data_IF_011314133967
#
_entry.id   IF_011314133967
#
_cell.length_a   1.000
_cell.length_b   1.000
_cell.length_c   1.000
_cell.angle_alpha   90.00
_cell.angle_beta   90.00
_cell.angle_gamma   90.00
#
_symmetry.space_group_name_H-M   'P 1'
#
loop_
_entity.id
_entity.type
_entity.pdbx_description
1 polymer ?
#
# COMPACT_ATOMS: atom_id res chain seq x y z
N UNK A 1 -3.64 -25.06 4.76
CA UNK A 1 -5.07 -24.84 4.52
C UNK A 1 -5.20 -24.48 5.71
N UNK A 2 -5.41 -23.32 6.73
CA UNK A 2 -6.28 -23.18 7.88
C UNK A 2 -7.74 -23.02 7.51
N UNK A 3 -8.53 -24.14 7.30
CA UNK A 3 -10.24 -24.54 7.55
C UNK A 3 -10.32 -24.08 9.12
N UNK A 4 -10.56 -22.62 8.78
CA UNK A 4 -11.67 -22.54 9.91
C UNK A 4 -13.14 -22.81 10.25
N UNK A 5 -12.76 -24.15 10.79
CA UNK A 5 -14.30 -24.63 11.52
C UNK A 5 -14.91 -24.32 11.84
N UNK A 6 -14.82 -23.06 12.57
CA UNK A 6 -15.76 -22.29 13.15
C UNK A 6 -16.86 -21.32 12.71
N UNK A 7 -18.18 -21.07 12.42
CA UNK A 7 -18.62 -20.27 11.55
C UNK A 7 -17.87 -18.68 12.75
N UNK A 8 -17.30 -17.88 11.64
CA UNK A 8 -16.93 -16.27 12.01
C UNK A 8 -18.22 -15.64 12.86
N UNK A 9 -18.39 -15.91 13.89
CA UNK A 9 -19.48 -14.97 14.62
C UNK A 9 -18.97 -13.52 14.74
N UNK A 10 -19.10 -12.82 13.62
CA UNK A 10 -19.09 -11.34 13.45
C UNK A 10 -19.86 -11.15 14.40
N UNK A 11 -18.35 -10.27 15.51
CA UNK A 11 -19.82 -9.27 16.58
C UNK A 11 -20.18 -8.43 16.17
N UNK A 12 -22.15 -9.11 16.43
CA UNK A 12 -22.82 -8.18 16.35
C UNK A 12 -22.85 -6.08 16.90
N UNK A 13 -22.90 -5.73 16.18
CA UNK A 13 -22.67 -4.33 16.49
C UNK A 13 -23.74 -3.70 17.37
N UNK A 14 -24.04 -3.17 18.73
CA UNK A 14 -25.31 -3.23 19.06
C UNK A 14 -25.94 -1.79 18.41
N UNK A 15 -26.94 -1.28 18.24
CA UNK A 15 -27.54 0.03 17.67
C UNK A 15 -28.90 0.48 18.49
N UNK A 16 -29.03 -0.11 19.65
CA UNK A 16 -29.78 0.11 20.79
C UNK A 16 -29.38 1.47 21.93
N UNK A 17 -28.18 1.51 22.00
CA UNK A 17 -27.46 2.75 22.88
C UNK A 17 -26.48 3.87 22.16
N UNK A 18 -27.13 4.88 22.56
CA UNK A 18 -26.23 6.26 21.65
C UNK A 18 -24.07 6.11 22.30
N UNK A 19 -23.48 6.84 22.39
CA UNK A 19 -21.93 7.47 23.06
C UNK A 19 -22.18 7.40 24.48
N UNK A 20 -21.41 6.75 25.19
CA UNK A 20 -21.49 6.93 26.73
C UNK A 20 -21.00 5.38 27.27
N UNK A 21 -21.24 5.85 28.46
CA UNK A 21 -21.43 4.17 29.31
C UNK A 21 -22.42 4.53 30.39
N UNK A 22 -22.76 3.69 31.04
CA UNK A 22 -23.94 3.06 32.17
C UNK A 22 -24.85 3.82 32.07
N UNK A 23 -25.61 3.73 31.07
CA UNK A 23 -26.90 4.40 30.67
C UNK A 23 -26.72 6.11 30.43
N UNK A 24 -25.71 7.00 30.45
CA UNK A 24 -25.59 8.30 30.34
C UNK A 24 -24.61 8.31 28.99
N UNK A 25 -25.25 9.62 28.63
CA UNK A 25 -24.62 9.98 27.53
C UNK A 25 -23.37 10.70 27.40
N UNK A 26 -22.02 10.51 27.24
CA UNK A 26 -20.92 10.98 26.95
C UNK A 26 -20.37 11.50 26.14
N UNK A 27 -19.85 12.69 25.23
CA UNK A 27 -19.57 13.31 24.21
C UNK A 27 -17.86 12.60 24.20
N UNK A 28 -17.40 12.13 22.89
CA UNK A 28 -16.00 12.02 22.68
C UNK A 28 -15.89 10.63 23.91
N UNK A 29 -16.56 9.63 23.73
CA UNK A 29 -16.24 8.69 24.35
C UNK A 29 -16.31 7.62 23.13
N UNK A 30 -15.24 6.36 23.65
CA UNK A 30 -15.35 4.99 22.39
C UNK A 30 -16.48 3.70 23.00
N UNK A 31 -17.02 5.24 24.49
CA UNK A 31 -17.90 3.82 24.54
C UNK A 31 -19.42 3.55 23.79
N UNK A 32 -20.07 2.92 23.23
CA UNK A 32 -21.72 2.80 22.88
C UNK A 32 -22.61 2.17 23.81
N UNK A 33 -22.83 2.44 25.40
CA UNK A 33 -23.45 2.08 26.55
C UNK A 33 -23.97 3.18 27.16
N UNK A 34 -24.15 4.62 26.49
CA UNK A 34 -25.15 5.81 26.92
C UNK A 34 -26.74 5.44 26.75
N UNK A 35 -27.14 6.59 26.81
CA UNK A 35 -28.51 6.46 26.55
C UNK A 35 -29.26 6.01 25.65
N UNK A 36 -30.21 4.97 25.97
CA UNK A 36 -31.32 4.40 24.96
C UNK A 36 -31.46 5.18 23.83
N UNK A 37 -31.25 4.74 22.42
CA UNK A 37 -31.80 5.62 21.42
C UNK A 37 -33.39 5.44 21.27
N UNK A 38 -33.63 6.25 20.55
CA UNK A 38 -35.16 6.28 20.17
C UNK A 38 -35.25 5.60 19.14
N UNK A 39 -36.36 4.75 18.35
CA UNK A 39 -35.96 3.67 17.30
C UNK A 39 -35.64 4.36 16.10
N UNK A 40 -36.00 5.72 16.05
CA UNK A 40 -35.87 7.03 14.56
C UNK A 40 -33.91 7.89 14.90
N UNK A 41 -33.36 7.45 15.31
CA UNK A 41 -32.18 7.38 15.92
C UNK A 41 -31.51 6.04 16.06
N UNK A 42 -32.14 5.30 15.15
CA UNK A 42 -30.90 4.03 14.66
C UNK A 42 -30.89 3.64 13.71
N UNK A 43 -29.96 3.80 13.21
CA UNK A 43 -29.37 4.15 11.62
C UNK A 43 -29.10 2.92 11.30
N UNK A 44 -28.78 2.08 12.02
CA UNK A 44 -27.94 0.47 11.69
C UNK A 44 -26.85 0.87 11.32
N UNK A 45 -26.04 1.97 11.60
CA UNK A 45 -24.37 1.42 10.75
C UNK A 45 -23.44 0.33 11.51
N UNK A 46 -22.73 -0.31 10.11
CA UNK A 46 -22.15 -1.32 10.18
C UNK A 46 -20.84 -0.78 9.82
N UNK A 47 -19.63 -0.96 10.26
CA UNK A 47 -18.12 -0.49 9.49
C UNK A 47 -18.15 -1.18 8.54
N UNK A 48 -19.06 -1.96 7.41
CA UNK A 48 -18.67 -2.15 6.36
C UNK A 48 -19.45 -1.31 5.35
N UNK A 49 -20.14 -0.68 6.00
CA UNK A 49 -20.74 0.86 4.89
C UNK A 49 -19.96 2.07 4.75
N UNK A 50 -18.63 1.43 5.12
CA UNK A 50 -17.50 2.44 4.85
C UNK A 50 -16.68 1.73 3.57
N UNK A 51 -16.58 0.61 3.24
CA UNK A 51 -15.93 -0.16 2.46
C UNK A 51 -16.28 0.05 1.26
N UNK A 52 -15.58 0.25 0.39
CA UNK A 52 -15.85 -0.22 -1.09
C UNK A 52 -15.45 -1.55 -1.88
N UNK A 53 -16.21 -1.70 -3.01
CA UNK A 53 -15.90 -3.17 -3.47
C UNK A 53 -14.57 -2.59 -3.68
N UNK A 54 -13.23 -3.20 -3.59
CA UNK A 54 -11.66 -3.56 -4.36
C UNK A 54 -11.73 -4.25 -5.81
N UNK A 55 -10.93 -3.71 -6.55
CA UNK A 55 -10.68 -4.79 -7.85
C UNK A 55 -9.24 -4.86 -7.99
N UNK A 56 -8.67 -5.71 -8.31
CA UNK A 56 -7.47 -6.09 -9.33
C UNK A 56 -7.31 -6.33 -10.53
N UNK A 57 -6.73 -5.90 -11.40
CA UNK A 57 -6.33 -6.11 -12.64
C UNK A 57 -5.08 -6.57 -12.73
N UNK A 58 -4.48 -7.74 -13.43
CA UNK A 58 -3.60 -8.64 -13.46
C UNK A 58 -3.10 -8.75 -14.91
N UNK A 59 -2.42 -8.09 -15.83
CA UNK A 59 -2.11 -8.83 -17.38
C UNK A 59 -0.87 -9.08 -17.31
N UNK A 60 -0.09 -9.91 -17.83
CA UNK A 60 0.55 -10.64 -18.44
C UNK A 60 1.19 -10.98 -19.83
N UNK A 61 2.51 -10.75 -20.66
CA UNK A 61 3.10 -11.14 -21.78
C UNK A 61 4.11 -11.80 -21.67
N UNK A 62 4.44 -12.95 -22.43
CA UNK A 62 5.37 -13.52 -22.28
C UNK A 62 5.91 -13.79 -23.90
N UNK A 63 7.03 -13.07 -24.24
CA UNK A 63 7.45 -13.32 -25.96
C UNK A 63 8.93 -14.14 -25.53
N UNK A 64 8.89 -15.86 -25.87
CA UNK A 64 10.72 -16.34 -25.69
C UNK A 64 10.51 -16.82 -27.32
N UNK A 65 12.06 -16.62 -27.89
CA UNK A 65 12.25 -17.26 -29.15
C UNK A 65 14.09 -17.42 -28.99
N UNK A 66 14.60 -18.38 -30.33
CA UNK A 66 16.19 -18.19 -30.46
C UNK A 66 16.06 -19.58 -31.19
N UNK A 67 17.19 -19.81 -30.54
CA UNK A 67 18.00 -21.23 -31.75
C UNK A 67 18.56 -21.84 -30.62
N UNK A 68 19.23 -22.93 -30.38
CA UNK A 68 19.83 -23.59 -30.06
C UNK A 68 21.49 -22.65 -29.43
N UNK A 69 21.69 -21.65 -30.28
CA UNK A 69 22.96 -20.88 -29.75
C UNK A 69 22.67 -19.40 -29.24
N UNK A 70 21.45 -18.73 -29.15
CA UNK A 70 20.51 -17.99 -28.35
C UNK A 70 19.32 -17.97 -28.64
N UNK A 71 19.40 -17.72 -27.01
CA UNK A 71 17.58 -17.43 -26.48
C UNK A 71 17.30 -16.42 -25.89
N UNK A 72 16.54 -16.01 -26.66
CA UNK A 72 16.08 -14.12 -25.80
C UNK A 72 14.63 -14.03 -25.41
N UNK A 73 14.52 -13.83 -24.38
CA UNK A 73 13.08 -14.22 -23.40
C UNK A 73 12.61 -12.34 -23.03
N UNK A 74 11.43 -12.36 -23.11
CA UNK A 74 10.90 -10.92 -22.63
C UNK A 74 10.30 -11.20 -22.38
N UNK A 75 9.24 -10.48 -20.88
CA UNK A 75 8.05 -10.66 -20.41
C UNK A 75 7.41 -9.01 -19.85
N UNK A 76 6.62 -8.37 -20.34
CA UNK A 76 5.76 -7.60 -19.53
C UNK A 76 4.91 -7.91 -18.38
N UNK A 77 4.74 -7.53 -17.28
CA UNK A 77 3.45 -7.64 -16.63
C UNK A 77 3.20 -6.16 -16.04
N UNK A 78 1.78 -5.88 -15.64
CA UNK A 78 0.98 -4.58 -14.48
C UNK A 78 0.11 -5.56 -13.81
N UNK A 79 -0.13 -4.81 -12.60
CA UNK A 79 -0.91 -5.11 -11.28
C UNK A 79 -1.45 -3.69 -11.29
N UNK A 80 -2.72 -3.71 -11.40
CA UNK A 80 -3.54 -2.52 -11.22
C UNK A 80 -4.73 -3.13 -9.81
N UNK A 81 -4.45 -1.86 -9.22
CA UNK A 81 -5.71 -2.23 -7.94
C UNK A 81 -5.90 -1.24 -7.67
N UNK A 82 -7.55 -1.14 -7.18
CA UNK A 82 -8.26 -0.37 -6.26
C UNK A 82 -8.10 -1.18 -4.92
N UNK A 83 -8.23 -0.44 -3.53
CA UNK A 83 -8.48 -1.21 -2.70
C UNK A 83 -10.06 -1.16 -2.06
N UNK A 84 -10.47 -1.63 -1.24
CA UNK A 84 -11.79 -1.77 -0.40
C UNK A 84 -11.79 -0.30 0.50
N UNK A 85 -10.22 0.37 0.63
CA UNK A 85 -10.59 1.36 1.81
C UNK A 85 -10.67 2.00 0.32
N UNK A 86 -11.96 3.44 0.09
CA UNK A 86 -11.77 4.56 -0.54
C UNK A 86 -10.23 5.06 -0.68
N UNK A 87 -10.21 5.25 -2.08
CA UNK A 87 -9.04 6.37 -2.16
C UNK A 87 -8.14 5.55 -2.23
N UNK A 88 -7.80 4.28 -1.87
CA UNK A 88 -6.30 3.27 -1.82
C UNK A 88 -6.53 2.80 -3.31
N UNK A 89 -4.87 2.95 -3.88
CA UNK A 89 -4.80 2.48 -4.93
C UNK A 89 -3.21 1.81 -5.36
N UNK A 90 -2.55 0.84 -5.72
CA UNK A 90 -1.56 0.03 -5.69
C UNK A 90 -1.54 -0.13 -7.59
N UNK A 91 -0.41 0.43 -8.15
CA UNK A 91 0.00 0.10 -9.45
C UNK A 91 1.30 -0.45 -9.49
N UNK A 92 1.36 -1.46 -10.28
CA UNK A 92 2.81 -1.97 -10.32
C UNK A 92 2.68 -2.32 -12.03
N UNK A 93 4.42 -2.55 -12.64
CA UNK A 93 4.87 -2.86 -14.14
C UNK A 93 5.80 -3.46 -13.78
N UNK A 94 5.97 -4.44 -14.63
CA UNK A 94 7.37 -5.58 -14.26
C UNK A 94 7.73 -5.22 -15.98
N UNK A 95 8.73 -5.06 -16.06
CA UNK A 95 9.65 -5.66 -17.47
C UNK A 95 10.85 -6.27 -17.21
N UNK A 96 11.06 -7.29 -17.92
CA UNK A 96 11.96 -8.62 -17.53
C UNK A 96 12.40 -8.51 -19.18
N UNK A 97 13.50 -8.45 -19.45
CA UNK A 97 14.58 -8.35 -20.74
C UNK A 97 15.73 -9.65 -20.26
N UNK A 98 15.75 -10.79 -21.07
CA UNK A 98 17.07 -12.05 -20.93
C UNK A 98 17.36 -12.27 -22.32
N UNK A 99 18.60 -12.40 -22.58
CA UNK A 99 19.41 -13.21 -23.61
C UNK A 99 20.10 -13.96 -22.97
N UNK A 100 20.62 -15.27 -23.26
CA UNK A 100 21.31 -16.25 -23.39
C UNK A 100 21.96 -16.95 -24.50
N UNK A 101 23.58 -16.29 -24.95
CA UNK A 101 23.91 -16.95 -26.05
C UNK A 101 25.71 -17.78 -25.83
N UNK A 102 25.47 -18.46 -26.69
CA UNK A 102 26.79 -19.23 -26.86
C UNK A 102 27.36 -19.23 -27.89
N UNK A 103 28.77 -19.03 -27.97
CA UNK A 103 30.14 -18.78 -28.58
C UNK A 103 30.95 -19.88 -28.82
N UNK A 104 31.96 -19.71 -29.79
CA UNK A 104 33.36 -20.26 -29.98
C UNK A 104 33.08 -22.19 -29.83
N UNK A 105 31.95 -22.54 -30.40
CA UNK A 105 31.38 -23.87 -30.28
C UNK A 105 30.85 -24.53 -29.08
N UNK A 106 30.31 -23.85 -28.18
CA UNK A 106 29.46 -23.76 -26.72
C UNK A 106 30.75 -23.55 -25.63
N UNK A 107 31.34 -22.97 -25.90
CA UNK A 107 32.36 -23.19 -24.85
C UNK A 107 32.79 -21.59 -24.12
N UNK A 108 31.69 -20.70 -24.63
CA UNK A 108 31.55 -19.39 -24.08
C UNK A 108 30.25 -19.78 -24.05
N UNK A 109 29.32 -19.02 -22.95
CA UNK A 109 28.13 -19.01 -22.86
C UNK A 109 27.97 -17.22 -21.59
N UNK A 110 26.89 -16.70 -22.62
CA UNK A 110 27.12 -15.35 -21.63
C UNK A 110 25.82 -15.30 -21.48
N UNK A 111 25.83 -15.02 -20.62
CA UNK A 111 23.68 -14.48 -19.86
C UNK A 111 23.62 -13.40 -19.81
N UNK A 112 22.82 -12.50 -20.28
CA UNK A 112 22.39 -11.08 -19.73
C UNK A 112 21.15 -11.06 -19.38
N UNK A 113 20.81 -9.53 -18.36
CA UNK A 113 19.24 -9.80 -17.90
C UNK A 113 19.02 -8.22 -17.59
N UNK A 114 18.08 -8.11 -17.70
CA UNK A 114 17.59 -6.70 -17.29
C UNK A 114 16.23 -6.70 -16.60
N UNK A 115 15.55 -6.07 -15.25
CA UNK A 115 14.53 -6.04 -15.40
C UNK A 115 14.50 -4.48 -15.16
N UNK A 116 13.01 -3.89 -15.12
CA UNK A 116 12.65 -2.60 -14.70
C UNK A 116 11.13 -3.03 -13.96
N UNK A 117 11.29 -1.93 -12.62
CA UNK A 117 9.64 -2.69 -11.77
C UNK A 117 9.92 -0.78 -11.54
N UNK A 118 8.75 -0.66 -11.52
CA UNK A 118 7.61 0.58 -11.25
C UNK A 118 6.74 0.47 -10.29
N UNK A 119 6.51 0.85 -9.05
CA UNK A 119 5.24 0.57 -8.51
C UNK A 119 5.09 2.02 -7.63
N UNK A 120 3.58 2.25 -7.66
CA UNK A 120 2.96 3.31 -6.82
C UNK A 120 2.26 2.78 -6.19
N UNK A 121 1.90 3.24 -4.49
CA UNK A 121 1.13 3.20 -3.92
C UNK A 121 0.65 4.51 -3.45
N UNK A 122 -0.62 4.47 -3.40
CA UNK A 122 -1.46 5.54 -2.66
C UNK A 122 -2.19 5.37 -1.41
N UNK A 123 -2.55 6.19 -0.69
CA UNK A 123 -2.97 6.06 0.54
C UNK A 123 -2.97 4.70 1.44
N UNK A 124 -2.00 3.68 1.16
CA UNK A 124 -1.92 2.54 2.06
C UNK A 124 -2.03 2.94 3.40
N UNK A 125 -2.59 1.79 3.82
CA UNK A 125 -3.81 2.18 5.37
C UNK A 125 -2.34 2.36 6.48
N UNK A 126 -2.30 3.52 7.31
CA UNK A 126 -1.45 3.89 8.17
C UNK A 126 -2.01 3.24 9.28
N UNK A 127 -0.70 3.02 10.36
CA UNK A 127 -1.43 2.73 11.60
C UNK A 127 -1.57 4.45 12.34
N UNK A 128 -2.12 3.96 13.78
CA UNK A 128 -2.31 5.42 15.04
C UNK A 128 -3.72 5.97 14.62
N UNK A 129 -4.08 6.56 15.69
CA UNK A 129 -5.78 7.01 16.03
C UNK A 129 -5.93 8.07 14.50
N UNK A 130 -5.16 9.01 14.53
CA UNK A 130 -4.78 10.04 13.81
C UNK A 130 -5.27 10.11 12.53
N UNK A 131 -4.75 8.88 11.59
CA UNK A 131 -4.38 8.20 10.64
C UNK A 131 -4.53 6.99 9.72
N UNK A 132 -5.14 6.37 10.50
CA UNK A 132 -5.73 5.28 10.06
C UNK A 132 -7.42 5.45 10.12
N UNK A 133 -7.91 5.26 9.02
CA UNK A 133 -9.20 5.26 8.93
C UNK A 133 -10.63 4.89 9.16
N UNK A 134 -9.90 3.43 9.62
CA UNK A 134 -10.36 2.24 10.02
C UNK A 134 -10.52 2.38 11.42
N UNK A 135 -9.92 3.49 12.59
CA UNK A 135 -10.23 3.70 13.62
C UNK A 135 -11.94 4.37 13.93
N UNK A 136 -12.01 5.27 13.18
CA UNK A 136 -13.40 6.19 13.33
C UNK A 136 -14.21 5.39 12.58
N UNK A 137 -14.11 5.17 11.48
CA UNK A 137 -15.15 4.01 10.94
C UNK A 137 -15.75 2.49 11.81
N UNK A 138 -14.78 2.00 12.69
CA UNK A 138 -15.04 1.23 13.81
C UNK A 138 -16.01 1.84 14.94
N UNK A 139 -15.25 3.02 15.47
CA UNK A 139 -16.20 2.87 16.58
C UNK A 139 -16.50 4.43 16.22
N UNK A 140 -17.49 5.09 15.69
CA UNK A 140 -18.46 5.37 14.70
C UNK A 140 -20.10 5.48 16.06
N UNK A 141 -20.46 6.71 16.54
CA UNK A 141 -21.44 6.92 17.13
C UNK A 141 -22.74 5.90 16.26
N UNK A 142 -23.61 5.19 17.23
CA UNK A 142 -24.55 4.45 17.08
C UNK A 142 -25.74 5.29 16.60
N UNK A 143 -26.18 6.55 17.00
CA UNK A 143 -27.21 7.31 17.33
C UNK A 143 -26.53 8.96 16.68
N UNK A 144 -26.06 8.43 15.00
CA UNK A 144 -25.51 9.59 13.81
C UNK A 144 -26.01 8.45 13.09
N UNK A 145 -26.71 9.13 11.84
CA UNK A 145 -26.04 9.05 10.29
C UNK A 145 -24.99 9.02 9.52
N UNK A 146 -24.60 8.06 9.33
CA UNK A 146 -22.77 7.94 8.96
C UNK A 146 -22.96 8.16 7.15
N UNK A 147 -23.88 8.34 6.69
CA UNK A 147 -24.33 8.47 5.03
C UNK A 147 -23.82 9.96 5.07
N UNK A 148 -24.47 10.93 6.33
CA UNK A 148 -24.11 12.30 6.02
C UNK A 148 -22.91 12.72 5.84
N UNK A 149 -21.35 12.11 6.80
CA UNK A 149 -20.12 12.20 6.69
C UNK A 149 -19.60 11.47 5.73
N UNK A 150 -20.62 11.13 4.47
CA UNK A 150 -19.65 10.52 3.12
C UNK A 150 -19.57 12.39 2.71
N UNK A 151 -19.91 13.01 2.75
CA UNK A 151 -19.98 14.75 2.49
C UNK A 151 -18.55 15.21 3.44
N UNK A 152 -17.33 14.19 3.47
CA UNK A 152 -16.58 14.63 4.57
C UNK A 152 -16.30 16.07 4.79
N UNK A 153 -16.15 17.20 3.82
CA UNK A 153 -16.13 18.60 4.14
C UNK A 153 -17.20 19.47 3.81
N UNK A 154 -16.80 20.51 3.96
CA UNK A 154 -17.42 22.17 3.97
C UNK A 154 -16.72 23.29 4.36
N UNK A 155 -16.88 24.20 3.40
CA UNK A 155 -16.05 25.33 3.43
C UNK A 155 -16.88 25.92 4.62
N UNK A 156 -15.73 26.61 5.20
CA UNK A 156 -15.80 27.48 6.61
C UNK A 156 -15.64 29.04 6.42
N UNK A 157 -16.28 29.75 6.85
CA UNK A 157 -15.92 31.01 6.57
C UNK A 157 -14.92 31.96 7.03
N UNK A 158 -15.05 31.58 8.35
CA UNK A 158 -13.61 31.87 9.76
C UNK A 158 -12.74 31.64 8.90
N UNK A 159 -12.05 30.42 8.27
CA UNK A 159 -10.89 30.17 7.75
C UNK A 159 -10.73 30.59 6.52
N UNK A 160 -11.84 30.51 5.77
CA UNK A 160 -11.82 30.39 4.44
C UNK A 160 -11.47 29.12 3.18
N UNK A 161 -10.98 28.37 4.78
CA UNK A 161 -10.67 26.79 4.24
C UNK A 161 -12.19 25.83 4.12
N UNK A 162 -11.30 24.56 2.76
CA UNK A 162 -12.30 23.35 3.47
C UNK A 162 -12.05 22.61 4.65
N UNK A 163 -12.98 22.41 5.87
CA UNK A 163 -12.93 21.82 6.89
C UNK A 163 -13.58 20.49 7.12
N UNK A 164 -13.24 19.56 7.64
CA UNK A 164 -13.59 18.38 8.10
C UNK A 164 -15.08 18.78 7.96
N UNK A 165 -15.48 17.87 8.27
CA UNK A 165 -17.43 17.75 8.07
C UNK A 165 -17.38 16.34 8.88
N UNK A 166 -17.46 16.38 10.41
CA UNK A 166 -17.58 14.88 11.36
C UNK A 166 -18.08 15.33 12.56
N UNK A 167 -18.73 13.99 13.09
CA UNK A 167 -19.00 13.76 14.40
C UNK A 167 -18.44 14.50 15.27
N UNK A 168 -19.30 15.48 16.19
CA UNK A 168 -18.62 16.32 17.05
C UNK A 168 -17.89 15.52 18.21
N UNK A 169 -19.15 14.20 18.38
CA UNK A 169 -18.62 13.36 19.28
C UNK A 169 -17.16 12.65 18.89
N UNK A 170 -16.47 12.32 17.94
CA UNK A 170 -15.79 11.80 17.60
C UNK A 170 -14.72 12.88 17.14
N UNK A 171 -14.41 14.36 17.15
CA UNK A 171 -13.73 15.20 16.94
C UNK A 171 -13.44 15.90 17.94
N UNK A 172 -14.55 15.86 18.94
CA UNK A 172 -14.11 16.67 20.33
C UNK A 172 -13.11 15.81 21.88
N UNK A 173 -13.06 16.39 22.57
CA UNK A 173 -12.13 15.67 23.73
C UNK A 173 -10.69 15.44 23.43
N UNK A 174 -10.67 13.97 24.03
CA UNK A 174 -9.41 13.38 23.79
C UNK A 174 -9.18 12.36 22.21
N UNK A 175 -10.22 12.11 22.13
CA UNK A 175 -10.36 11.56 21.27
C UNK A 175 -9.93 11.80 19.34
N UNK A 176 -10.15 13.62 19.40
CA UNK A 176 -10.12 14.37 17.94
C UNK A 176 -9.69 13.32 16.81
N UNK A 177 -10.90 12.21 16.66
CA UNK A 177 -10.73 11.44 15.35
C UNK A 177 -11.03 11.91 14.35
N UNK A 178 -10.61 11.99 13.40
CA UNK A 178 -10.94 12.94 11.70
C UNK A 178 -12.00 11.73 11.36
N UNK A 179 -12.32 12.48 10.22
CA UNK A 179 -13.28 11.74 9.08
C UNK A 179 -12.88 10.50 7.96
N UNK A 180 -13.13 9.29 8.33
CA UNK A 180 -12.49 8.24 7.42
C UNK A 180 -12.13 8.96 6.33
N UNK A 181 -13.12 9.54 5.79
CA UNK A 181 -12.87 10.35 4.09
C UNK A 181 -12.13 10.99 3.88
N UNK A 182 -12.14 11.92 5.52
CA UNK A 182 -10.69 13.09 5.19
C UNK A 182 -9.39 12.49 4.87
N UNK A 183 -9.36 11.71 5.77
CA UNK A 183 -8.04 11.32 5.93
C UNK A 183 -7.33 10.13 4.54
N UNK A 184 -8.62 9.86 3.92
CA UNK A 184 -8.17 9.10 2.72
C UNK A 184 -7.98 9.99 1.33
N UNK A 185 -8.28 11.33 1.32
CA UNK A 185 -8.98 12.58 0.64
C UNK A 185 -7.88 13.80 1.07
N UNK A 186 -8.03 13.74 1.52
CA UNK A 186 -7.36 14.85 2.39
C UNK A 186 -5.83 14.89 3.05
N UNK A 187 -5.54 13.94 3.68
CA UNK A 187 -4.11 13.59 4.22
C UNK A 187 -3.41 12.62 3.10
N UNK A 188 -3.41 13.06 1.96
CA UNK A 188 -2.69 12.03 1.23
C UNK A 188 -1.24 11.41 1.15
N UNK A 189 -1.06 9.80 1.12
CA UNK A 189 0.01 9.37 1.21
C UNK A 189 0.51 8.96 -0.30
N UNK A 190 1.74 8.83 -0.98
CA UNK A 190 2.01 8.60 -2.36
C UNK A 190 3.47 7.56 -1.90
N UNK A 191 3.98 6.77 -2.69
CA UNK A 191 5.29 6.13 -2.52
C UNK A 191 5.34 5.48 -4.27
N UNK A 192 6.32 6.23 -4.81
CA UNK A 192 6.69 6.26 -6.18
C UNK A 192 7.88 5.15 -6.21
N UNK A 193 8.06 3.89 -6.50
CA UNK A 193 8.97 3.22 -6.32
C UNK A 193 9.88 2.57 -7.97
N UNK A 194 11.03 2.82 -7.93
CA UNK A 194 11.83 2.26 -9.00
C UNK A 194 12.73 1.80 -9.13
N UNK A 195 12.79 0.39 -9.28
CA UNK A 195 14.07 -0.59 -9.35
C UNK A 195 14.29 -0.99 -10.93
N UNK A 196 15.55 -1.10 -10.71
CA UNK A 196 16.20 -1.64 -11.93
C UNK A 196 17.28 -2.76 -11.39
N UNK A 197 17.24 -4.09 -11.82
CA UNK A 197 18.17 -4.93 -11.91
C UNK A 197 19.12 -5.23 -13.42
N UNK A 198 20.16 -5.35 -12.96
CA UNK A 198 21.02 -5.65 -14.41
C UNK A 198 22.16 -6.85 -13.84
N UNK A 199 21.85 -8.01 -14.63
CA UNK A 199 22.92 -9.12 -14.21
C UNK A 199 23.38 -9.56 -15.62
N UNK A 200 24.81 -9.56 -15.92
CA UNK A 200 25.92 -10.49 -16.67
C UNK A 200 26.60 -11.00 -16.00
N UNK A 201 27.10 -12.42 -16.86
CA UNK A 201 27.46 -13.51 -16.73
C UNK A 201 28.61 -13.87 -17.90
N UNK A 202 29.13 -14.44 -17.85
CA UNK A 202 30.19 -15.39 -18.90
C UNK A 202 30.69 -16.31 -18.42
N UNK A 203 30.63 -17.38 -19.16
CA UNK A 203 31.48 -18.83 -18.20
C UNK A 203 31.82 -19.68 -19.51
N UNK A 204 33.22 -19.69 -19.37
CA UNK A 204 34.34 -20.20 -20.18
C UNK A 204 34.78 -21.73 -20.30
N UNK A 205 34.17 -22.60 -20.66
CA UNK A 205 35.01 -23.92 -20.70
C UNK A 205 37.14 -23.92 -21.58
N UNK A 206 37.83 -23.60 -20.49
CA UNK A 206 39.01 -23.93 -20.94
C UNK A 206 39.44 -25.06 -21.31
N UNK A 207 38.87 -25.94 -20.50
CA UNK A 207 39.38 -27.02 -20.63
C UNK A 207 37.61 -28.28 -20.59
N UNK A 208 38.13 -29.56 -21.32
CA UNK A 208 36.51 -30.14 -21.17
C UNK A 208 36.13 -30.61 -19.29
N UNK A 209 37.57 -30.46 -18.59
CA UNK A 209 37.23 -30.81 -17.01
C UNK A 209 37.45 -29.23 -16.36
N UNK A 210 37.40 -27.74 -16.74
CA UNK A 210 38.34 -26.67 -15.93
C UNK A 210 37.18 -25.56 -16.50
N UNK A 211 36.59 -25.05 -15.88
CA UNK A 211 35.83 -24.29 -16.18
C UNK A 211 35.38 -22.89 -15.61
N UNK A 212 35.78 -21.45 -15.96
CA UNK A 212 35.67 -20.76 -15.17
C UNK A 212 34.37 -19.54 -15.92
N UNK A 213 33.89 -18.82 -14.54
CA UNK A 213 32.33 -17.87 -14.73
C UNK A 213 33.02 -17.01 -13.82
N UNK A 214 32.26 -15.87 -14.57
CA UNK A 214 32.61 -14.24 -13.51
C UNK A 214 30.86 -13.85 -13.57
N UNK A 215 30.64 -13.40 -12.94
CA UNK A 215 28.97 -12.92 -12.49
C UNK A 215 29.35 -11.75 -12.08
N UNK A 216 27.85 -10.25 -12.64
CA UNK A 216 27.90 -9.24 -12.29
C UNK A 216 26.66 -9.04 -12.02
N UNK A 217 26.21 -8.32 -10.80
CA UNK A 217 25.07 -8.24 -10.83
C UNK A 217 24.90 -6.91 -9.94
N UNK A 218 23.86 -5.98 -10.45
CA UNK A 218 23.38 -4.15 -9.74
C UNK A 218 22.02 -4.56 -9.93
N UNK A 219 21.91 -4.19 -8.56
CA UNK A 219 20.01 -3.58 -8.22
C UNK A 219 20.35 -2.56 -7.36
N UNK A 220 19.73 -1.59 -8.05
CA UNK A 220 19.35 -0.40 -7.66
C UNK A 220 17.96 0.25 -7.62
N UNK A 221 17.22 0.46 -6.12
CA UNK A 221 16.09 0.94 -5.98
C UNK A 221 15.73 2.39 -5.43
N UNK A 222 15.44 3.01 -6.03
CA UNK A 222 14.67 4.59 -5.76
C UNK A 222 13.50 4.74 -5.11
N UNK A 223 13.12 5.39 -4.15
CA UNK A 223 11.87 5.60 -3.83
C UNK A 223 11.23 6.65 -3.50
N UNK A 224 10.43 7.31 -3.57
CA UNK A 224 10.00 8.85 -3.25
C UNK A 224 9.09 8.68 -2.87
N UNK A 225 8.65 8.88 -1.32
CA UNK A 225 7.61 9.13 -0.71
C UNK A 225 6.77 10.31 -0.26
N UNK A 226 5.81 11.02 -0.34
CA UNK A 226 5.55 12.04 -0.13
C UNK A 226 4.00 11.75 0.64
N UNK A 227 3.84 13.19 1.51
CA UNK A 227 2.79 12.86 2.42
C UNK A 227 2.47 14.89 2.39
N UNK A 228 1.08 14.48 1.87
CA UNK A 228 0.12 16.09 2.12
C UNK A 228 -0.77 16.28 2.77
N UNK A 229 -0.81 16.41 3.90
CA UNK A 229 -1.94 16.90 5.32
C UNK A 229 -2.37 18.20 4.73
N UNK A 230 -3.91 18.00 4.49
CA UNK A 230 -4.47 19.00 3.72
C UNK A 230 -4.60 20.16 5.37
N UNK A 231 -4.87 21.65 5.07
CA UNK A 231 -5.22 22.84 6.27
C UNK A 231 -6.57 22.05 7.23
N UNK A 232 -6.34 22.44 8.58
CA UNK A 232 -7.34 21.96 9.25
C UNK A 232 -7.08 20.71 9.73
N UNK A 233 -6.71 19.77 9.20
CA UNK A 233 -6.04 18.52 9.63
C UNK A 233 -5.86 18.51 11.12
N UNK A 234 -5.83 17.43 11.51
CA UNK A 234 -5.47 17.22 13.38
C UNK A 234 -4.24 17.75 13.54
N UNK A 235 -4.23 18.60 14.59
CA UNK A 235 -2.82 19.26 14.81
C UNK A 235 -1.92 18.28 15.14
N UNK A 236 -2.18 17.19 15.75
CA UNK A 236 -1.06 16.25 16.30
C UNK A 236 -0.25 15.61 15.00
N UNK A 237 -1.35 15.48 13.99
CA UNK A 237 -0.16 14.74 12.84
C UNK A 237 0.70 15.92 11.94
N UNK A 238 0.00 17.40 11.78
CA UNK A 238 0.79 18.10 11.16
C UNK A 238 1.49 19.11 12.42
N UNK A 239 2.10 18.33 13.33
CA UNK A 239 3.09 19.09 14.34
C UNK A 239 2.90 20.54 14.78
N UNK A 240 1.53 21.04 14.84
CA UNK A 240 1.22 22.02 15.54
C UNK A 240 0.29 23.12 14.22
N UNK A 241 0.78 22.54 12.97
CA UNK A 241 0.35 23.30 11.66
C UNK A 241 -0.52 23.32 11.54
N UNK A 242 -1.40 24.77 11.52
CA UNK A 242 -2.76 24.73 10.85
C UNK A 242 -3.07 24.68 9.25
N UNK A 243 -1.90 25.15 9.07
CA UNK A 243 -2.03 25.06 7.41
C UNK A 243 -1.80 24.23 6.73
N UNK A 244 -1.44 23.05 7.23
CA UNK A 244 -1.05 21.45 6.45
C UNK A 244 0.38 20.96 6.97
N UNK A 245 0.57 19.96 6.75
CA UNK A 245 1.88 19.91 6.54
C UNK A 245 2.53 19.03 5.04
N UNK A 246 3.85 19.27 4.54
CA UNK A 246 4.37 18.47 3.33
C UNK A 246 5.19 17.69 3.94
N UNK A 247 5.35 16.35 3.64
CA UNK A 247 6.67 15.44 4.00
C UNK A 247 7.13 15.06 2.40
N UNK A 248 8.14 15.10 2.24
CA UNK A 248 8.65 14.30 1.14
C UNK A 248 9.85 13.51 1.85
N UNK A 249 10.51 12.25 1.52
CA UNK A 249 11.12 11.46 1.78
C UNK A 249 11.73 10.69 0.60
N UNK A 250 13.34 10.24 0.33
CA UNK A 250 13.60 9.80 -0.65
C UNK A 250 14.56 8.97 0.01
N UNK A 251 14.35 7.87 -0.47
CA UNK A 251 15.43 6.80 -0.32
C UNK A 251 16.21 6.00 -1.34
N UNK A 252 17.11 6.13 -1.44
CA UNK A 252 18.24 5.09 -2.99
C UNK A 252 18.86 4.01 -2.10
N UNK A 253 18.35 2.71 -2.85
CA UNK A 253 19.61 1.32 -2.37
C UNK A 253 20.45 1.06 -3.84
N UNK A 254 21.36 1.09 -3.66
CA UNK A 254 22.20 0.10 -4.64
C UNK A 254 22.80 -1.30 -3.94
N UNK A 255 22.64 -2.16 -4.36
CA UNK A 255 23.71 -3.39 -4.33
C UNK A 255 24.27 -4.00 -5.48
N UNK A 256 25.65 -4.25 -5.48
CA UNK A 256 26.46 -4.45 -6.11
C UNK A 256 27.22 -6.13 -6.22
N UNK A 257 26.85 -6.67 -6.35
CA UNK A 257 27.13 -8.15 -6.54
C UNK A 257 28.26 -8.44 -7.78
N UNK A 258 29.68 -9.08 -7.28
CA UNK A 258 30.59 -9.97 -7.96
C UNK A 258 31.16 -11.54 -7.98
N UNK A 259 31.27 -12.18 -8.48
CA UNK A 259 32.34 -13.35 -8.59
C UNK A 259 32.76 -13.94 -9.20
N UNK A 260 33.81 -14.68 -8.75
CA UNK A 260 34.71 -15.35 -10.01
C UNK A 260 34.54 -16.71 -9.44
N UNK A 261 34.33 -17.47 -10.26
CA UNK A 261 34.23 -19.31 -9.69
C UNK A 261 35.14 -19.85 -10.96
N UNK A 262 35.56 -21.10 -10.80
CA UNK A 262 36.54 -22.08 -11.00
C UNK A 262 36.31 -23.12 -10.63
N UNK A 263 35.89 -24.27 -11.73
CA UNK A 263 35.11 -25.39 -11.91
C UNK A 263 36.45 -26.75 -12.42
N UNK A 264 36.03 -27.32 -11.41
CA UNK A 264 36.92 -28.34 -12.22
C UNK A 264 36.54 -29.62 -11.84
N UNK A 265 36.18 -30.28 -12.65
CA UNK A 265 35.38 -31.75 -12.95
C UNK A 265 35.97 -32.71 -13.57
N UNK A 266 37.28 -33.27 -12.97
CA UNK A 266 38.41 -34.37 -13.80
C UNK A 266 38.26 -35.48 -12.83
N UNK A 267 37.77 -36.63 -12.66
CA UNK A 267 38.06 -38.19 -12.66
C UNK A 267 39.55 -38.55 -12.60
N UNK A 268 39.96 -39.14 -11.87
CA UNK A 268 41.36 -39.67 -11.80
C UNK A 268 41.00 -40.81 -12.03
#
# INVERSE_FOLDING_TARGET
NIEFLAPFIQPEFQNRYGTGLNGQRSGSSIYSWGEKLRPEARYGYTPDDYFETGHVYTNAVTVSGGTDKNQTYFSAASVNSDGIIPNNEYDRYNFTFRNTSYFLKDRLKLDASASYIYQKDQNMTNQGVYSNPLVPAYLFPRGENFDLYRRFERYYEGTKLMEQFWSTDMEGGDLRMQNPYWINYRNLRNTDKKRYMLSFSASYDILPWLNVAGRVRIDNSNSLYTQKLYASSNTTITEGGKNGHYTEARAYDTQTYADLMVNINKTF
#
